data_IF_907906710287
#
_entry.id   IF_907906710287
#
_cell.length_a   1.000
_cell.length_b   1.000
_cell.length_c   1.000
_cell.angle_alpha   90.00
_cell.angle_beta   90.00
_cell.angle_gamma   90.00
#
_symmetry.space_group_name_H-M   'P 1'
#
loop_
_entity.id
_entity.type
_entity.pdbx_description
1 polymer ?
#
# COMPACT_ATOMS: atom_id res chain seq x y z
N UNK A 1 10.57 3.20 -21.23
CA UNK A 1 9.29 2.98 -20.88
C UNK A 1 8.51 3.13 -20.09
N UNK A 2 7.86 5.03 -20.23
CA UNK A 2 7.25 5.49 -18.79
C UNK A 2 6.07 4.59 -18.85
N UNK A 3 5.76 4.50 -17.84
CA UNK A 3 4.61 3.61 -17.07
C UNK A 3 3.07 4.64 -17.12
N UNK A 4 2.52 3.84 -18.23
CA UNK A 4 1.65 4.65 -18.64
C UNK A 4 0.71 5.05 -17.36
N UNK A 5 -0.39 6.13 -16.81
CA UNK A 5 -1.15 6.40 -16.10
C UNK A 5 -2.34 5.73 -15.96
N UNK A 6 -2.45 4.43 -16.53
CA UNK A 6 -3.46 3.67 -16.66
C UNK A 6 -3.19 2.62 -16.55
N UNK A 7 -1.95 2.26 -15.60
CA UNK A 7 -1.50 0.50 -15.09
C UNK A 7 -1.39 -0.29 -16.47
N UNK A 8 0.12 -0.04 -16.84
CA UNK A 8 0.42 -1.26 -17.82
C UNK A 8 0.40 -2.27 -17.63
N UNK A 9 -0.34 -3.36 -18.21
CA UNK A 9 -0.98 -4.98 -18.17
C UNK A 9 0.31 -5.08 -19.21
N UNK A 10 1.64 -4.99 -19.37
CA UNK A 10 2.62 -5.58 -20.31
C UNK A 10 3.24 -6.46 -19.71
N UNK A 11 3.70 -5.74 -18.49
CA UNK A 11 5.09 -7.07 -17.96
C UNK A 11 4.58 -6.56 -16.28
N UNK A 12 4.76 -7.87 -15.62
CA UNK A 12 4.80 -8.17 -14.48
C UNK A 12 5.79 -7.96 -13.31
N UNK A 13 6.93 -6.70 -13.72
CA UNK A 13 7.64 -6.30 -12.99
C UNK A 13 7.68 -5.84 -11.74
N UNK A 14 8.59 -5.88 -10.79
CA UNK A 14 8.62 -4.61 -9.52
C UNK A 14 8.58 -3.53 -10.05
N UNK A 15 9.10 -2.86 -10.91
CA UNK A 15 9.43 -1.74 -11.33
C UNK A 15 7.97 -1.05 -11.99
N UNK A 16 6.88 -1.74 -12.29
CA UNK A 16 5.67 -1.59 -12.65
C UNK A 16 4.47 -2.10 -11.52
N UNK A 17 5.10 -2.58 -10.76
CA UNK A 17 4.56 -2.83 -9.28
C UNK A 17 4.50 -1.44 -8.57
N UNK A 18 6.07 -1.39 -7.98
CA UNK A 18 6.10 0.06 -7.72
C UNK A 18 5.46 1.16 -7.87
N UNK A 19 5.74 1.42 -9.59
CA UNK A 19 5.02 2.76 -10.23
C UNK A 19 3.64 2.53 -9.91
N UNK A 20 2.81 1.66 -9.80
CA UNK A 20 1.82 1.26 -9.80
C UNK A 20 1.42 1.74 -8.36
N UNK A 21 1.80 1.38 -7.75
CA UNK A 21 1.34 2.00 -5.97
C UNK A 21 2.04 3.20 -5.47
N UNK A 22 2.80 3.69 -5.89
CA UNK A 22 3.10 5.47 -6.40
C UNK A 22 1.44 6.08 -6.75
N UNK A 23 0.93 5.69 -7.84
CA UNK A 23 0.05 6.43 -8.29
C UNK A 23 -0.92 7.10 -7.03
N UNK A 24 -1.47 6.88 -6.06
CA UNK A 24 -2.35 7.14 -5.61
C UNK A 24 -1.62 7.88 -4.32
N UNK A 25 -0.05 8.15 -4.32
CA UNK A 25 0.53 8.81 -3.53
C UNK A 25 -0.07 10.29 -3.39
N UNK A 26 -0.26 11.25 -1.93
CA UNK A 26 -1.03 12.39 -1.99
C UNK A 26 -2.34 12.31 -3.35
N UNK A 27 -2.80 11.50 -3.43
CA UNK A 27 -4.38 11.32 -3.94
C UNK A 27 -5.49 10.50 -3.31
N UNK A 28 -5.55 9.12 -3.16
CA UNK A 28 -6.02 9.00 -2.12
C UNK A 28 -6.03 8.86 -0.49
N UNK A 29 -6.90 9.36 -0.05
CA UNK A 29 -7.59 8.99 1.60
C UNK A 29 -7.66 7.94 1.76
N UNK A 30 -7.35 7.54 2.98
CA UNK A 30 -7.57 6.59 3.80
C UNK A 30 -9.44 6.04 4.35
N UNK A 31 -9.35 5.03 3.76
CA UNK A 31 -10.49 4.66 4.20
C UNK A 31 -11.01 3.45 4.69
N UNK A 32 -11.49 3.51 6.25
CA UNK A 32 -11.66 1.75 6.45
C UNK A 32 -12.57 0.76 5.53
N UNK A 33 -11.61 0.02 5.70
CA UNK A 33 -12.63 -1.13 4.74
C UNK A 33 -11.94 -1.16 3.29
N UNK A 34 -11.83 0.31 2.40
CA UNK A 34 -11.47 0.76 1.51
C UNK A 34 -10.34 0.19 0.41
N UNK A 35 -10.45 0.21 -0.71
CA UNK A 35 -9.91 -0.51 -1.62
C UNK A 35 -10.20 -2.07 -2.36
N UNK A 36 -11.11 -2.60 -1.46
CA UNK A 36 -11.82 -4.03 -1.92
C UNK A 36 -12.67 -3.72 -2.70
N UNK A 37 -13.33 -2.85 -3.25
CA UNK A 37 -14.59 -2.41 -4.09
C UNK A 37 -13.81 -1.63 -5.51
N UNK A 38 -12.91 -1.89 -5.60
CA UNK A 38 -12.05 -0.66 -6.42
C UNK A 38 -10.82 -1.44 -7.01
N UNK A 39 -10.38 -2.44 -6.31
CA UNK A 39 -9.75 -3.28 -7.11
C UNK A 39 -9.58 -3.66 -8.31
N UNK A 40 -10.88 -3.77 -8.92
CA UNK A 40 -11.19 -4.19 -9.94
C UNK A 40 -10.74 -3.36 -11.38
N UNK A 41 -10.40 -1.96 -11.02
CA UNK A 41 -10.15 -0.50 -11.85
C UNK A 41 -8.61 -0.54 -12.19
N UNK A 42 -7.96 -0.17 -13.30
CA UNK A 42 -6.46 0.16 -13.79
C UNK A 42 -6.69 1.72 -13.45
N UNK A 43 -5.45 1.81 -12.79
CA UNK A 43 -5.21 3.40 -11.95
C UNK A 43 -6.62 3.57 -11.12
N UNK A 44 -5.85 5.02 -10.73
CA UNK A 44 -6.96 5.55 -9.40
C UNK A 44 -8.32 6.16 -10.21
N UNK A 45 -9.12 5.86 -9.61
CA UNK A 45 -10.32 6.30 -10.16
C UNK A 45 -10.47 7.84 -9.58
N UNK A 46 -11.69 8.99 -10.91
CA UNK A 46 -11.14 10.19 -10.17
C UNK A 46 -12.58 10.53 -8.76
N UNK A 47 -13.34 9.08 -8.54
CA UNK A 47 -14.02 9.57 -7.33
C UNK A 47 -12.84 9.46 -6.22
N UNK A 48 -12.13 8.48 -6.38
CA UNK A 48 -11.51 8.54 -4.97
C UNK A 48 -10.19 9.68 -4.85
N UNK A 49 -9.99 10.59 -5.92
CA UNK A 49 -9.21 11.68 -5.98
C UNK A 49 -10.62 12.82 -5.76
N UNK A 50 -11.32 12.48 -6.15
CA UNK A 50 -12.06 13.97 -5.53
C UNK A 50 -12.85 13.75 -4.02
N UNK A 51 -12.61 12.48 -3.70
CA UNK A 51 -12.27 12.12 -2.22
C UNK A 51 -11.43 12.80 -1.09
N UNK A 52 -10.28 12.81 -1.44
CA UNK A 52 -9.10 13.01 -1.60
C UNK A 52 -8.85 14.84 -1.24
N UNK A 53 -9.09 15.59 -2.47
CA UNK A 53 -8.96 17.01 -2.71
C UNK A 53 -10.50 17.07 -2.07
N UNK A 54 -11.37 16.68 -1.56
CA UNK A 54 -12.46 17.39 -0.50
C UNK A 54 -11.75 17.27 1.05
N UNK A 55 -11.42 16.30 1.32
CA UNK A 55 -10.53 16.51 2.32
C UNK A 55 -8.98 17.13 2.84
N UNK A 56 -8.31 17.35 1.60
CA UNK A 56 -7.22 18.15 2.05
C UNK A 56 -7.31 19.50 1.51
N UNK A 57 -8.87 20.24 1.31
CA UNK A 57 -8.87 21.61 1.92
C UNK A 57 -9.83 21.51 2.73
N UNK A 58 -10.07 20.54 3.62
CA UNK A 58 -10.20 20.69 5.62
C UNK A 58 -9.60 19.40 6.04
N UNK A 59 -8.26 19.11 6.77
CA UNK A 59 -7.72 17.94 6.74
C UNK A 59 -8.68 17.66 8.08
N UNK A 60 -9.31 19.24 9.32
CA UNK A 60 -9.42 18.87 10.44
C UNK A 60 -11.08 18.35 10.34
N UNK A 61 -11.36 18.36 8.96
CA UNK A 61 -12.65 17.42 8.86
C UNK A 61 -12.70 15.88 8.78
N UNK A 62 -11.39 15.45 8.53
CA UNK A 62 -11.20 14.33 9.09
C UNK A 62 -12.04 13.16 10.35
N UNK A 63 -12.83 12.12 9.89
CA UNK A 63 -13.29 11.06 11.03
C UNK A 63 -13.06 10.14 10.64
N UNK A 64 -12.68 9.32 11.04
CA UNK A 64 -11.93 7.43 11.01
C UNK A 64 -13.18 7.10 10.61
N UNK A 65 -14.47 7.03 11.90
CA UNK A 65 -16.01 6.53 11.81
C UNK A 65 -16.51 6.71 10.49
N UNK A 66 -16.39 7.73 9.96
CA UNK A 66 -17.30 8.34 8.86
C UNK A 66 -16.68 7.92 7.84
N UNK A 67 -15.26 8.04 7.45
CA UNK A 67 -14.77 7.73 6.32
C UNK A 67 -14.49 6.22 6.57
N UNK A 68 -15.55 5.23 6.22
CA UNK A 68 -15.76 4.10 6.46
C UNK A 68 -16.35 3.56 5.35
N UNK A 69 -16.00 2.05 4.42
CA UNK A 69 -16.63 1.43 2.95
C UNK A 69 -16.77 0.76 3.60
N UNK A 70 -18.07 0.66 3.80
CA UNK A 70 -19.35 -0.05 4.77
C UNK A 70 -20.38 -0.15 3.60
N UNK A 71 -20.41 -0.27 2.08
CA UNK A 71 -21.04 -0.53 0.94
C UNK A 71 -21.79 -0.35 0.46
N UNK A 72 -22.07 1.26 0.49
CA UNK A 72 -23.42 1.85 -0.17
C UNK A 72 -22.32 3.43 -1.12
N UNK A 73 -23.38 3.39 -2.11
CA UNK A 73 -22.46 4.42 -2.80
C UNK A 73 -22.29 5.78 -2.68
N UNK A 74 -22.34 5.95 -1.33
CA UNK A 74 -22.77 7.66 -0.72
C UNK A 74 -21.24 7.74 0.44
N UNK A 75 -20.58 6.82 0.18
CA UNK A 75 -19.34 6.55 1.34
C UNK A 75 -17.92 7.10 0.70
N UNK A 76 -16.99 7.88 1.30
CA UNK A 76 -16.17 8.14 0.93
C UNK A 76 -15.05 7.15 0.17
N UNK A 77 -14.50 7.10 -0.69
CA UNK A 77 -13.72 6.23 -1.78
C UNK A 77 -12.04 6.28 -1.44
N UNK A 78 -11.17 5.49 -1.49
CA UNK A 78 -9.88 5.17 -0.55
C UNK A 78 -9.64 3.77 -0.51
N UNK A 79 -8.33 4.08 0.80
CA UNK A 79 -7.94 2.63 0.83
C UNK A 79 -7.64 2.55 2.12
N UNK A 80 -8.07 1.40 2.88
CA UNK A 80 -7.04 1.15 4.21
C UNK A 80 -5.64 0.15 3.63
N UNK A 81 -4.85 0.15 4.90
CA UNK A 81 -3.49 -0.21 4.69
C UNK A 81 -3.35 -1.82 3.77
N UNK A 82 -4.42 -2.73 3.88
CA UNK A 82 -4.49 -3.92 3.18
C UNK A 82 -5.24 -3.65 1.80
N UNK A 83 -6.44 -2.93 1.53
CA UNK A 83 -6.61 -2.47 0.53
C UNK A 83 -5.84 -1.72 -0.19
N UNK A 84 -4.90 -1.12 -0.24
CA UNK A 84 -3.80 -0.21 -0.93
C UNK A 84 -3.18 -1.19 -1.34
N UNK A 85 -2.41 -2.48 -0.95
CA UNK A 85 -1.15 -3.17 -1.13
C UNK A 85 -2.48 -4.24 -1.95
N UNK A 86 -3.46 -4.92 -1.54
CA UNK A 86 -4.09 -6.04 -2.78
C UNK A 86 -4.52 -4.70 -3.96
N UNK A 87 -4.63 -3.38 -3.94
CA UNK A 87 -5.27 -2.98 -5.42
C UNK A 87 -3.69 -2.45 -6.00
N UNK A 88 -2.52 -2.40 -5.21
CA UNK A 88 -1.16 -2.55 -6.09
C UNK A 88 -0.99 -3.49 -6.79
N UNK A 89 -1.31 -4.71 -6.06
CA UNK A 89 -0.72 -6.23 -6.70
C UNK A 89 -1.63 -6.26 -7.93
N UNK A 90 -3.24 -6.17 -7.91
CA UNK A 90 -4.42 -6.13 -9.04
C UNK A 90 -3.67 -5.25 -10.29
N UNK A 91 -2.94 -3.85 -9.89
CA UNK A 91 -2.61 -3.19 -10.97
C UNK A 91 -1.47 -3.69 -11.26
N UNK A 92 -0.31 -4.52 -11.13
CA UNK A 92 0.09 -5.24 -12.40
C UNK A 92 -0.61 -7.00 -12.46
N UNK A 93 -1.03 -7.93 -11.67
CA UNK A 93 -1.66 -8.74 -11.95
C UNK A 93 -2.53 -9.42 -12.74
N UNK A 94 -3.51 -8.55 -12.64
CA UNK A 94 -4.74 -8.25 -13.51
C UNK A 94 -5.62 -9.34 -13.83
N UNK A 95 -5.46 -10.59 -13.10
CA UNK A 95 -5.78 -12.03 -13.57
C UNK A 95 -6.85 -12.41 -12.69
N UNK A 96 -7.20 -11.37 -12.07
CA UNK A 96 -8.92 -11.42 -11.24
C UNK A 96 -10.11 -11.45 -12.03
N UNK A 97 -10.77 -12.48 -12.67
CA UNK A 97 -12.11 -12.30 -12.53
C UNK A 97 -12.90 -11.86 -11.49
N UNK A 98 -13.35 -10.66 -11.30
CA UNK A 98 -14.60 -10.30 -10.55
C UNK A 98 -13.69 -9.38 -9.31
N UNK A 99 -14.94 -8.66 -8.60
CA UNK A 99 -14.58 -7.53 -7.87
C UNK A 99 -13.32 -7.35 -6.58
N UNK A 100 -12.63 -7.01 -6.43
CA UNK A 100 -11.84 -6.37 -4.92
C UNK A 100 -10.89 -7.37 -4.60
N UNK A 101 -11.87 -8.70 -4.13
CA UNK A 101 -11.19 -9.33 -3.52
C UNK A 101 -9.68 -10.09 -3.86
N UNK A 102 -9.46 -10.53 -5.15
CA UNK A 102 -8.61 -11.33 -5.62
C UNK A 102 -7.00 -10.87 -4.98
N UNK A 103 -7.08 -9.99 -4.45
CA UNK A 103 -5.77 -9.73 -3.87
C UNK A 103 -5.31 -8.80 -2.39
N UNK A 104 -6.57 -8.43 -1.78
CA UNK A 104 -6.91 -7.73 -1.20
C UNK A 104 -7.60 -9.29 0.40
N UNK A 105 -6.51 -8.94 1.67
CA UNK A 105 -7.13 -9.77 2.94
C UNK A 105 -6.38 -8.94 4.47
N UNK A 106 -7.38 -9.55 5.23
CA UNK A 106 -6.55 -8.59 6.14
C UNK A 106 -5.51 -8.59 6.28
N UNK A 107 -4.52 -7.61 6.88
CA UNK A 107 -2.95 -7.05 7.27
C UNK A 107 -2.58 -8.17 7.61
N UNK A 108 -2.58 -9.14 8.68
CA UNK A 108 -2.25 -10.58 9.88
C UNK A 108 -2.13 -11.62 8.41
N UNK A 109 -3.31 -11.59 7.54
CA UNK A 109 -3.06 -12.66 6.60
C UNK A 109 -2.25 -12.60 5.25
N UNK A 110 -1.96 -11.49 4.92
CA UNK A 110 -1.60 -11.39 3.48
C UNK A 110 -0.27 -11.89 3.17
N UNK A 111 0.71 -12.02 4.59
CA UNK A 111 1.98 -13.20 3.99
C UNK A 111 1.68 -14.58 4.08
N UNK A 112 0.30 -15.04 4.65
CA UNK A 112 0.44 -16.57 4.01
C UNK A 112 -0.70 -16.42 2.64
N UNK A 113 -1.22 -15.34 2.71
CA UNK A 113 -2.50 -15.56 1.17
C UNK A 113 -1.34 -15.16 0.11
N UNK A 114 -0.23 -14.48 -0.12
CA UNK A 114 0.79 -14.18 -1.09
C UNK A 114 1.89 -15.64 -0.93
N UNK A 115 2.10 -15.67 0.11
CA UNK A 115 2.38 -17.13 -0.27
C UNK A 115 2.41 -18.46 -0.55
N UNK A 116 0.75 -18.46 -0.82
CA UNK A 116 -0.47 -19.45 -1.14
C UNK A 116 -0.39 -19.43 -2.59
N UNK A 117 -0.16 -17.92 -2.90
CA UNK A 117 -0.04 -17.99 -4.39
C UNK A 117 1.23 -18.09 -5.22
N UNK A 118 2.43 -18.19 -4.33
CA UNK A 118 3.95 -18.05 -4.78
C UNK A 118 4.71 -17.42 -5.09
N UNK A 119 4.21 -16.07 -4.58
CA UNK A 119 4.80 -15.08 -5.04
C UNK A 119 5.75 -15.09 -3.95
N UNK A 120 6.20 -15.74 -2.67
CA UNK A 120 7.41 -15.55 -2.06
C UNK A 120 7.56 -15.81 -0.83
N UNK A 121 8.32 -15.95 -0.03
CA UNK A 121 8.20 -16.33 1.23
C UNK A 121 8.12 -15.86 2.41
N UNK A 122 7.61 -16.11 3.35
CA UNK A 122 7.35 -15.25 4.66
C UNK A 122 8.50 -14.99 5.92
N UNK A 123 9.51 -14.50 5.89
CA UNK A 123 10.55 -14.57 7.02
C UNK A 123 10.25 -13.64 8.14
N UNK A 124 10.52 -13.86 9.24
CA UNK A 124 10.49 -13.32 10.24
C UNK A 124 11.70 -12.14 10.97
N UNK A 125 11.42 -11.11 12.10
CA UNK A 125 12.15 -10.19 12.27
C UNK A 125 13.62 -11.33 12.76
N UNK A 126 13.58 -12.39 13.69
CA UNK A 126 14.63 -12.83 13.75
C UNK A 126 15.33 -13.45 12.88
N UNK A 127 14.80 -13.91 11.53
CA UNK A 127 15.22 -14.29 10.34
C UNK A 127 15.74 -13.11 9.66
N UNK A 128 15.66 -11.86 9.68
CA UNK A 128 15.75 -10.58 8.87
C UNK A 128 17.20 -10.12 9.90
N UNK A 129 17.31 -10.39 11.46
CA UNK A 129 18.03 -9.87 12.35
C UNK A 129 19.82 -10.86 12.04
N UNK A 130 19.32 -12.13 11.84
CA UNK A 130 20.35 -13.19 11.35
C UNK A 130 21.04 -12.93 9.69
N UNK A 131 20.02 -12.08 9.04
CA UNK A 131 20.38 -12.35 7.69
C UNK A 131 21.10 -10.46 7.20
N UNK A 132 21.15 -10.39 8.41
CA UNK A 132 21.92 -8.61 7.62
C UNK A 132 20.63 -7.64 7.46
N UNK A 133 19.78 -8.00 8.15
CA UNK A 133 18.35 -6.73 8.00
C UNK A 133 18.33 -6.61 6.48
N UNK A 134 18.33 -7.40 5.16
CA UNK A 134 18.05 -6.89 3.66
C UNK A 134 16.35 -7.21 3.44
N UNK A 135 16.40 -6.20 3.07
CA UNK A 135 14.76 -6.15 2.32
C UNK A 135 14.93 -5.42 1.27
N UNK A 136 14.04 -5.68 0.13
CA UNK A 136 13.91 -5.48 -1.28
C UNK A 136 12.78 -4.40 -1.77
N UNK A 137 13.12 -3.71 -2.54
CA UNK A 137 11.75 -2.99 -3.29
C UNK A 137 11.11 -4.21 -3.71
N UNK A 138 9.56 -3.89 -3.15
CA UNK A 138 8.26 -4.33 -3.52
C UNK A 138 8.28 -5.91 -2.53
N UNK A 139 8.78 -5.71 -1.77
CA UNK A 139 8.83 -6.50 -0.48
C UNK A 139 7.35 -6.07 0.50
N UNK A 140 6.59 -7.18 1.29
CA UNK A 140 5.40 -6.75 2.12
C UNK A 140 6.07 -6.80 3.26
N UNK A 141 6.03 -5.49 4.21
CA UNK A 141 6.08 -5.43 5.67
C UNK A 141 4.37 -5.93 6.40
N UNK A 142 4.13 -6.48 7.38
CA UNK A 142 2.83 -6.80 7.83
C UNK A 142 2.99 -7.41 9.51
N UNK A 143 2.01 -6.80 9.72
CA UNK A 143 1.25 -7.37 11.22
C UNK A 143 0.00 -7.11 11.49
N UNK A 144 -0.38 -7.75 12.48
CA UNK A 144 -2.02 -7.78 12.44
C UNK A 144 -2.84 -6.57 12.51
N UNK A 145 -2.64 -5.55 12.70
CA UNK A 145 -2.90 -3.98 12.65
C UNK A 145 -2.14 -3.12 10.95
N UNK A 146 -1.38 -3.79 10.49
CA UNK A 146 -0.91 -3.17 9.64
C UNK A 146 -0.06 -3.61 8.65
N UNK A 147 -0.49 -3.14 7.10
CA UNK A 147 0.80 -3.64 6.04
C UNK A 147 1.21 -2.43 4.64
N UNK A 148 2.18 -2.55 4.75
CA UNK A 148 2.96 -1.91 3.87
C UNK A 148 3.70 -2.57 2.77
N UNK A 149 4.69 -1.69 2.09
CA UNK A 149 5.30 -1.82 0.57
C UNK A 149 6.97 -1.39 0.76
N UNK A 150 7.96 -2.25 0.56
CA UNK A 150 9.26 -1.63 0.59
C UNK A 150 9.60 -0.79 -1.08
N UNK A 151 9.45 0.28 -0.78
CA UNK A 151 10.31 0.94 -2.25
C UNK A 151 11.90 0.93 -2.11
N UNK A 152 12.29 1.34 -1.17
CA UNK A 152 13.65 0.96 -0.96
C UNK A 152 14.45 0.46 0.60
N UNK A 153 15.66 0.08 0.59
CA UNK A 153 16.47 0.66 2.27
C UNK A 153 17.83 0.77 2.06
N UNK A 154 17.71 1.70 3.19
CA UNK A 154 19.28 2.77 2.96
C UNK A 154 20.20 2.21 3.43
N UNK A 155 21.26 2.19 3.81
CA UNK A 155 22.87 2.19 4.61
C UNK A 155 23.03 1.51 6.11
N UNK A 156 21.73 2.40 6.90
CA UNK A 156 21.33 2.43 8.20
C UNK A 156 20.84 1.06 8.41
N UNK A 157 19.80 0.52 7.57
CA UNK A 157 18.84 -0.45 7.63
C UNK A 157 17.28 -0.27 7.54
N UNK A 158 17.23 1.57 7.62
CA UNK A 158 16.06 1.84 7.80
C UNK A 158 15.43 1.67 6.15
N UNK A 159 13.65 1.26 6.28
CA UNK A 159 13.14 1.57 4.93
C UNK A 159 11.91 2.67 4.37
N UNK A 160 12.47 2.65 3.95
CA UNK A 160 11.22 3.67 2.61
C UNK A 160 10.39 2.88 2.24
N UNK A 161 9.27 3.04 2.70
CA UNK A 161 7.74 2.40 2.57
C UNK A 161 6.94 3.43 2.25
N UNK A 162 5.70 2.64 1.41
CA UNK A 162 4.31 3.42 1.19
C UNK A 162 3.40 2.72 1.68
N UNK A 163 2.47 2.95 1.99
CA UNK A 163 1.57 3.02 2.61
C UNK A 163 -0.17 3.39 2.68
N UNK A 164 -0.98 3.13 3.73
CA UNK A 164 -1.90 4.25 3.67
C UNK A 164 -2.31 3.93 5.03
N UNK A 165 -2.26 4.99 5.45
CA UNK A 165 -2.65 5.44 7.26
C UNK A 165 -3.79 6.57 7.22
N UNK A 166 -4.26 6.53 8.19
CA UNK A 166 -5.79 7.31 8.89
C UNK A 166 -4.77 8.81 8.92
N UNK A 167 -5.50 9.46 8.42
CA UNK A 167 -5.11 10.92 8.51
C UNK A 167 -4.25 11.78 7.67
N UNK A 168 -3.75 10.58 6.91
CA UNK A 168 -2.68 11.16 5.72
C UNK A 168 -3.14 10.12 4.30
N UNK A 169 -3.84 9.19 4.36
CA UNK A 169 -3.64 8.59 2.74
C UNK A 169 -2.86 7.42 2.60
N UNK A 170 -2.40 7.43 1.26
CA UNK A 170 -1.68 7.04 0.80
C UNK A 170 -0.39 7.62 0.68
N UNK A 171 0.70 7.28 1.37
CA UNK A 171 2.13 8.05 1.95
C UNK A 171 3.26 7.59 1.49
N UNK A 172 4.55 7.98 1.18
CA UNK A 172 5.46 7.45 1.52
C UNK A 172 5.86 7.92 3.00
N UNK A 173 6.41 7.11 3.99
CA UNK A 173 6.98 7.07 5.12
C UNK A 173 8.64 6.14 5.14
N UNK A 174 9.42 6.75 6.47
CA UNK A 174 10.34 6.25 6.18
C UNK A 174 10.52 5.52 7.91
N UNK A 175 10.83 3.98 8.05
CA UNK A 175 11.25 3.57 8.93
C UNK A 175 12.47 3.28 10.56
N UNK A 176 11.80 3.38 11.56
CA UNK A 176 13.45 3.64 11.98
C UNK A 176 14.72 2.15 11.59
N UNK A 177 15.61 2.88 12.36
CA UNK A 177 16.80 1.92 12.30
C UNK A 177 16.31 0.48 12.88
N UNK A 178 16.68 -1.01 12.64
CA UNK A 178 16.59 -2.13 13.31
C UNK A 178 16.86 -1.52 14.81
N UNK A 179 17.48 -0.84 15.35
CA UNK A 179 17.76 -0.46 16.87
C UNK A 179 17.01 0.56 16.75
N UNK A 180 15.99 0.68 16.26
CA UNK A 180 15.15 1.61 17.10
C UNK A 180 15.08 2.95 17.12
N UNK A 181 16.23 3.63 15.89
CA UNK A 181 16.38 5.44 16.02
C UNK A 181 15.38 5.85 15.04
N UNK A 182 14.45 7.06 15.68
CA UNK A 182 14.10 7.83 14.34
C UNK A 182 14.75 8.75 13.84
N UNK A 183 16.32 8.72 14.01
CA UNK A 183 16.44 9.76 13.00
C UNK A 183 17.61 8.73 12.39
N UNK A 184 16.53 8.11 11.19
CA UNK A 184 17.08 7.57 10.46
C UNK A 184 17.32 7.89 8.87
N UNK A 185 18.02 7.57 8.15
CA UNK A 185 18.09 8.15 6.34
C UNK A 185 16.90 7.98 5.96
N UNK A 186 15.65 6.72 6.50
CA UNK A 186 14.73 6.43 5.78
C UNK A 186 13.69 7.57 5.71
N UNK A 187 13.87 7.93 7.43
CA UNK A 187 12.93 9.31 7.63
C UNK A 187 13.21 10.72 6.84
N UNK A 188 14.39 10.56 6.82
CA UNK A 188 15.17 11.88 6.10
C UNK A 188 14.60 11.87 4.38
N UNK A 189 14.36 11.01 4.02
CA UNK A 189 13.83 10.61 2.24
C UNK A 189 12.57 10.88 2.18
N UNK A 190 11.68 10.82 3.17
CA UNK A 190 10.45 10.80 3.54
C UNK A 190 9.39 11.91 3.73
#
# INVERSE_FOLDING_TARGET
DDPSPNGNTGNKTIKNYLAGALLPVGKALYVWGGGWNDSTRKGLSDTMTSWYNKWSANPSSYDYNNYRDLSTSNRAKGFDCSGFVGWSAYQVMQTQSGVGYGYTVVSGEIGSYYKGKGWGSIVNQSYLSQNGWELKPGDIGYNDGHTWIVLGQCSDKSVVIIHSTPQAGVQISGTTTPTGSYSSEAAALA
#
